data_IF_068074812135
#
_entry.id   IF_068074812135
#
_cell.length_a   1.000
_cell.length_b   1.000
_cell.length_c   1.000
_cell.angle_alpha   90.00
_cell.angle_beta   90.00
_cell.angle_gamma   90.00
#
_symmetry.space_group_name_H-M   'P 1'
#
loop_
_entity.id
_entity.type
_entity.pdbx_description
1 polymer ?
#
# COMPACT_ATOMS: atom_id res chain seq x y z
N UNK A 1 -0.13 2.72 -7.54
CA UNK A 1 -0.07 1.95 -6.72
C UNK A 1 -0.71 1.96 -5.37
N UNK A 2 -1.37 0.65 -4.79
CA UNK A 2 -2.08 0.82 -3.14
C UNK A 2 -0.88 0.29 -1.98
N UNK A 3 -1.38 0.13 -0.88
CA UNK A 3 -0.27 -0.21 -0.19
C UNK A 3 -1.08 -0.57 1.41
N UNK A 4 -0.63 -1.37 1.69
CA UNK A 4 -1.50 -2.25 3.50
C UNK A 4 -1.16 -1.26 3.93
N UNK A 5 -2.62 -0.97 4.84
CA UNK A 5 -2.90 -0.26 6.14
C UNK A 5 -2.79 1.10 5.56
N UNK A 6 -3.68 1.53 4.15
CA UNK A 6 -3.78 2.65 3.74
C UNK A 6 -4.68 3.34 4.45
N UNK A 7 -4.45 4.55 5.44
CA UNK A 7 -5.12 5.25 5.96
C UNK A 7 -6.39 6.48 5.65
N UNK A 8 -5.45 6.44 4.05
CA UNK A 8 -6.76 7.26 3.63
C UNK A 8 -7.94 6.40 3.01
N UNK A 9 -7.45 5.40 2.25
CA UNK A 9 -8.66 4.40 2.02
C UNK A 9 -9.74 3.63 3.06
N UNK A 10 -8.96 3.64 4.24
CA UNK A 10 -9.87 3.32 5.54
C UNK A 10 -10.68 4.51 5.68
N UNK A 11 -10.20 5.66 6.07
CA UNK A 11 -11.22 7.07 6.37
C UNK A 11 -11.99 6.57 5.59
N UNK A 12 -12.01 6.89 3.81
CA UNK A 12 -13.20 6.56 2.85
C UNK A 12 -13.76 5.81 2.70
N UNK A 13 -13.55 4.75 3.89
CA UNK A 13 -14.29 3.68 4.13
C UNK A 13 -15.32 4.05 5.02
N UNK A 14 -15.44 5.11 5.48
CA UNK A 14 -16.24 5.24 7.14
C UNK A 14 -17.55 5.83 6.41
N UNK A 15 -19.14 5.54 6.77
CA UNK A 15 -20.66 6.41 6.47
C UNK A 15 -20.31 8.15 5.82
N UNK A 16 -21.00 8.27 5.38
CA UNK A 16 -21.11 9.62 3.99
C UNK A 16 -21.00 10.71 5.41
N UNK A 17 -21.89 10.79 6.38
CA UNK A 17 -21.82 11.31 7.86
C UNK A 17 -20.85 12.10 8.48
N UNK A 18 -19.70 11.03 8.55
CA UNK A 18 -18.48 10.57 9.55
C UNK A 18 -17.32 12.14 7.81
N UNK A 19 -17.42 11.24 7.21
CA UNK A 19 -16.85 12.37 6.38
C UNK A 19 -16.90 13.72 5.78
N UNK A 20 -18.28 14.14 6.11
CA UNK A 20 -18.86 15.03 5.73
C UNK A 20 -18.52 16.19 7.27
N UNK A 21 -18.19 15.76 8.31
CA UNK A 21 -17.22 16.54 9.39
C UNK A 21 -15.83 16.90 9.37
N UNK A 22 -15.31 16.11 8.51
CA UNK A 22 -13.69 16.88 7.96
C UNK A 22 -13.99 17.68 7.29
N UNK A 23 -13.03 18.76 7.01
CA UNK A 23 -12.62 19.66 6.26
C UNK A 23 -13.05 19.20 4.81
N UNK A 24 -13.75 20.65 3.94
CA UNK A 24 -14.09 20.15 2.56
C UNK A 24 -13.37 19.72 1.76
N UNK A 25 -11.84 20.19 1.72
CA UNK A 25 -11.46 19.29 0.89
C UNK A 25 -10.35 18.29 0.90
N UNK A 26 -10.81 17.81 2.46
CA UNK A 26 -10.81 16.43 2.67
C UNK A 26 -11.70 15.40 2.42
N UNK A 27 -13.17 15.88 2.61
CA UNK A 27 -14.38 15.10 2.36
C UNK A 27 -14.16 15.16 0.82
N UNK A 28 -14.15 15.60 0.14
CA UNK A 28 -14.26 15.52 -1.10
C UNK A 28 -13.05 14.79 -1.87
N UNK A 29 -11.98 14.69 -1.20
CA UNK A 29 -10.79 13.98 -1.53
C UNK A 29 -11.29 12.55 -0.80
N UNK A 30 -12.09 12.44 0.06
CA UNK A 30 -12.33 11.14 0.71
C UNK A 30 -13.90 10.59 -0.04
N UNK A 31 -14.55 11.44 -0.62
CA UNK A 31 -15.63 10.92 -1.46
C UNK A 31 -15.43 10.46 -2.52
N UNK A 32 -14.52 11.04 -3.42
CA UNK A 32 -13.70 10.75 -4.45
C UNK A 32 -12.77 9.07 -4.55
N UNK A 33 -12.23 8.94 -3.67
CA UNK A 33 -11.82 7.92 -3.09
C UNK A 33 -12.80 6.65 -2.64
N UNK A 34 -13.76 7.36 -1.75
CA UNK A 34 -15.08 6.17 -1.50
C UNK A 34 -15.72 5.37 -2.80
N UNK A 35 -15.77 5.97 -3.74
CA UNK A 35 -16.18 5.72 -5.09
C UNK A 35 -15.37 4.63 -5.66
N UNK A 36 -14.46 4.50 -5.73
CA UNK A 36 -13.28 3.25 -5.44
C UNK A 36 -13.50 2.11 -4.53
N UNK A 37 -14.68 2.06 -3.60
CA UNK A 37 -14.85 1.08 -2.57
C UNK A 37 -15.98 0.51 -3.06
N UNK A 38 -15.73 -0.74 -3.28
CA UNK A 38 -16.68 -2.03 -3.51
C UNK A 38 -17.74 -2.55 -2.31
N UNK A 39 -18.39 -1.66 -1.61
CA UNK A 39 -18.67 -2.13 -0.36
C UNK A 39 -19.37 -3.10 -0.15
N UNK A 40 -20.23 -3.41 -1.60
CA UNK A 40 -21.13 -4.96 -1.32
C UNK A 40 -20.22 -6.25 -1.48
N UNK A 41 -19.05 -6.13 -2.15
CA UNK A 41 -17.97 -7.23 -2.06
C UNK A 41 -17.56 -6.92 -0.75
N UNK A 42 -16.89 -5.79 0.21
CA UNK A 42 -15.95 -5.51 1.38
C UNK A 42 -17.36 -6.35 2.31
N UNK A 43 -18.63 -6.11 2.54
CA UNK A 43 -19.43 -7.03 3.39
C UNK A 43 -18.74 -8.26 3.14
N UNK A 44 -18.42 -9.06 2.49
CA UNK A 44 -18.31 -10.62 2.23
C UNK A 44 -17.04 -10.62 2.87
N UNK A 45 -15.61 -9.68 3.04
CA UNK A 45 -14.54 -10.23 3.18
C UNK A 45 -14.74 -9.93 5.11
N UNK A 46 -14.23 -11.36 5.56
CA UNK A 46 -14.37 -11.36 7.27
C UNK A 46 -12.79 -10.77 8.09
N UNK A 47 -12.05 -11.50 7.11
CA UNK A 47 -10.83 -11.51 8.02
C UNK A 47 -10.32 -9.92 7.47
N UNK A 48 -9.51 -9.19 8.67
CA UNK A 48 -9.49 -7.85 8.73
C UNK A 48 -8.21 -7.28 7.58
N UNK A 49 -7.39 -7.90 7.74
CA UNK A 49 -6.19 -8.16 6.91
C UNK A 49 -6.64 -8.51 5.05
N UNK A 50 -7.21 -9.22 5.01
CA UNK A 50 -8.03 -9.36 3.35
C UNK A 50 -8.94 -8.05 3.18
N UNK A 51 -9.83 -7.37 4.40
CA UNK A 51 -10.86 -6.33 3.85
C UNK A 51 -9.73 -5.17 2.99
N UNK A 52 -8.67 -5.25 4.46
CA UNK A 52 -8.33 -3.92 4.21
C UNK A 52 -7.43 -3.80 2.71
N UNK A 53 -6.51 -4.88 2.31
CA UNK A 53 -6.19 -5.44 0.90
C UNK A 53 -6.92 -5.08 -0.22
N UNK A 54 -8.33 -6.25 0.05
CA UNK A 54 -9.15 -5.58 -1.06
C UNK A 54 -10.08 -4.68 -1.43
N UNK A 55 -9.70 -3.99 0.33
CA UNK A 55 -10.93 -2.08 -0.39
C UNK A 55 -9.50 -1.22 -0.90
N UNK A 56 -8.07 -1.50 -0.92
CA UNK A 56 -7.05 -1.00 -1.38
C UNK A 56 -6.71 -1.14 -3.04
N UNK A 57 -7.09 -2.52 -3.07
CA UNK A 57 -7.15 -3.17 -4.58
C UNK A 57 -7.89 -2.46 -5.27
N UNK A 58 -9.55 -2.25 -4.68
CA UNK A 58 -10.53 -2.17 -5.43
C UNK A 58 -10.15 -0.59 -5.51
N UNK A 59 -9.95 0.37 -4.79
CA UNK A 59 -9.43 1.81 -4.81
C UNK A 59 -8.75 1.53 -6.22
N UNK A 60 -7.57 1.03 -6.47
CA UNK A 60 -6.32 1.51 -7.28
C UNK A 60 -7.43 1.17 -8.92
N UNK A 61 -7.94 -0.10 -8.66
CA UNK A 61 -8.90 -0.88 -9.69
C UNK A 61 -9.63 0.28 -10.37
N UNK A 62 -10.34 0.94 -9.88
CA UNK A 62 -10.99 2.46 -10.20
C UNK A 62 -10.03 3.49 -10.50
N UNK A 63 -9.01 3.39 -9.82
CA UNK A 63 -7.85 4.79 -10.26
C UNK A 63 -7.43 4.22 -11.79
N UNK A 64 -6.87 3.34 -11.96
CA UNK A 64 -6.37 2.62 -13.84
C UNK A 64 -7.69 2.83 -14.25
N UNK A 65 -8.72 1.95 -14.55
CA UNK A 65 -9.93 2.33 -14.99
C UNK A 65 -10.12 3.83 -15.35
N UNK A 66 -9.71 5.08 -14.54
CA UNK A 66 -9.84 6.32 -14.66
C UNK A 66 -8.97 7.03 -15.35
N UNK A 67 -7.48 5.96 -15.63
CA UNK A 67 -6.40 6.31 -16.77
C UNK A 67 -7.13 6.00 -17.83
N UNK A 68 -7.76 4.50 -18.21
CA UNK A 68 -7.85 4.25 -19.14
C UNK A 68 -9.15 4.84 -20.07
N UNK A 69 -9.57 6.18 -19.54
CA UNK A 69 -10.51 6.79 -20.21
C UNK A 69 -9.97 8.32 -20.42
N UNK A 70 -8.76 8.15 -20.51
CA UNK A 70 -7.92 9.18 -21.10
C UNK A 70 -7.68 9.22 -22.38
N UNK A 71 -7.76 9.62 -23.22
CA UNK A 71 -7.41 9.42 -24.37
C UNK A 71 -6.37 9.73 -25.06
N UNK A 72 -5.35 10.68 -24.44
CA UNK A 72 -3.76 11.16 -24.19
C UNK A 72 -3.29 10.01 -23.65
N UNK A 73 -3.50 9.18 -22.45
CA UNK A 73 -3.25 8.55 -21.72
C UNK A 73 -2.83 6.57 -23.05
N UNK A 74 -3.91 6.39 -23.39
CA UNK A 74 -4.44 5.19 -24.04
C UNK A 74 -3.84 5.37 -25.48
N UNK A 75 -3.65 6.46 -26.18
CA UNK A 75 -2.72 6.64 -27.22
C UNK A 75 -1.37 6.35 -27.09
N UNK A 76 -1.07 6.55 -26.17
CA UNK A 76 0.55 6.10 -25.35
C UNK A 76 0.43 5.01 -25.08
N UNK A 77 -0.24 4.04 -24.87
CA UNK A 77 -0.35 2.85 -24.88
C UNK A 77 -0.52 2.07 -25.98
N UNK A 78 -1.18 2.57 -26.45
CA UNK A 78 -1.00 1.70 -28.18
C UNK A 78 0.22 2.00 -29.05
N UNK A 79 0.51 2.94 -28.57
CA UNK A 79 2.53 3.47 -29.78
C UNK A 79 2.75 2.74 -28.95
N UNK A 80 2.77 1.55 -27.72
CA UNK A 80 3.98 0.94 -27.00
C UNK A 80 4.83 2.54 -26.04
N UNK A 81 4.65 3.33 -26.23
CA UNK A 81 5.30 4.02 -25.51
C UNK A 81 4.86 3.79 -23.55
N UNK A 82 4.20 3.48 -23.34
CA UNK A 82 3.02 3.71 -21.87
C UNK A 82 2.72 2.15 -21.73
N UNK A 83 2.99 2.23 -20.64
CA UNK A 83 2.39 0.33 -19.80
C UNK A 83 1.77 1.61 -18.49
N UNK A 84 0.39 1.03 -18.32
CA UNK A 84 -0.37 1.55 -17.07
C UNK A 84 -0.42 0.11 -16.29
N UNK A 85 -0.11 0.07 -14.73
CA UNK A 85 0.05 -1.20 -14.27
C UNK A 85 -0.72 -0.69 -12.78
N UNK A 86 -1.51 -1.57 -12.17
CA UNK A 86 -2.11 -1.47 -10.68
C UNK A 86 -1.41 -2.49 -9.95
N UNK A 87 -0.64 -2.23 -9.25
CA UNK A 87 -0.09 -2.68 -7.83
C UNK A 87 -0.85 -2.60 -6.28
N UNK A 88 -0.09 -3.11 -5.58
CA UNK A 88 -0.52 -3.50 -4.22
C UNK A 88 0.71 -3.60 -3.41
N UNK A 89 1.31 -2.98 -2.80
CA UNK A 89 2.78 -3.09 -1.58
C UNK A 89 2.10 -3.58 -0.33
N UNK A 90 2.80 -4.75 0.00
CA UNK A 90 2.55 -5.01 1.36
C UNK A 90 3.72 -4.79 2.21
N UNK A 91 3.38 -3.50 3.13
CA UNK A 91 4.61 -3.03 3.67
C UNK A 91 5.60 -4.19 4.64
N UNK A 92 4.77 -5.01 5.39
CA UNK A 92 4.79 -6.34 6.71
C UNK A 92 5.98 -7.07 5.55
N UNK A 93 5.69 -7.37 4.22
CA UNK A 93 6.72 -8.56 3.55
C UNK A 93 8.00 -7.81 2.44
N UNK A 94 7.58 -6.80 2.21
CA UNK A 94 8.31 -5.34 1.42
C UNK A 94 8.06 -5.91 0.07
N UNK A 95 6.75 -7.13 -0.54
CA UNK A 95 6.20 -7.34 -1.44
C UNK A 95 5.08 -6.84 -2.20
N UNK A 96 5.58 -6.59 -3.43
CA UNK A 96 4.67 -5.97 -4.19
C UNK A 96 3.98 -6.95 -5.50
N UNK A 97 2.54 -6.81 -5.50
CA UNK A 97 1.90 -7.92 -5.73
C UNK A 97 0.92 -6.71 -6.97
N UNK A 98 1.55 -6.95 -8.48
CA UNK A 98 0.50 -6.70 -9.07
C UNK A 98 -0.35 -7.27 -9.74
N UNK A 99 -1.41 -6.69 -9.93
CA UNK A 99 -2.83 -7.48 -10.48
C UNK A 99 -3.50 -7.44 -11.32
N UNK A 100 -3.00 -5.89 -11.75
CA UNK A 100 -3.73 -5.13 -13.22
C UNK A 100 -2.55 -4.70 -14.38
N UNK A 101 -2.73 -5.07 -15.60
CA UNK A 101 -2.04 -4.23 -16.28
C UNK A 101 -2.73 -4.02 -17.57
N UNK A 102 -2.53 -2.86 -18.43
CA UNK A 102 -2.94 -2.31 -19.88
C UNK A 102 -1.96 -2.08 -20.36
N UNK A 103 -2.18 -2.93 -21.56
CA UNK A 103 -0.99 -2.61 -22.79
C UNK A 103 -2.00 -3.24 -24.06
N UNK A 104 -1.01 -2.88 -25.18
CA UNK A 104 -1.27 -3.46 -26.23
C UNK A 104 -1.13 -5.00 -26.20
N UNK A 105 -2.21 -5.97 -26.68
CA UNK A 105 -1.88 -7.09 -27.15
C UNK A 105 -1.96 -7.17 -28.69
N UNK A 106 -1.47 -7.85 -29.28
CA UNK A 106 -1.57 -8.41 -30.74
C UNK A 106 -2.32 -9.80 -30.65
N UNK A 107 -3.52 -9.61 -31.14
CA UNK A 107 -4.64 -10.55 -31.59
C UNK A 107 -3.85 -11.33 -32.28
N UNK A 108 -4.53 -12.56 -32.06
CA UNK A 108 -3.99 -13.61 -33.67
C UNK A 108 -5.02 -13.13 -34.75
N UNK A 109 -5.31 -11.61 -35.03
CA UNK A 109 -5.83 -11.52 -35.96
C UNK A 109 -5.99 -10.06 -36.68
N UNK A 110 -4.41 -9.62 -35.63
CA UNK A 110 -3.55 -8.29 -35.73
C UNK A 110 -4.52 -7.10 -35.63
N UNK A 111 -5.49 -7.30 -35.00
CA UNK A 111 -6.74 -6.36 -34.28
C UNK A 111 -5.54 -5.87 -32.71
N UNK A 112 -5.72 -4.53 -32.97
CA UNK A 112 -5.10 -3.67 -31.36
C UNK A 112 -6.33 -4.13 -30.39
N UNK A 113 -6.36 -4.94 -29.26
CA UNK A 113 -7.19 -5.19 -28.20
C UNK A 113 -6.44 -4.75 -27.24
N UNK A 114 -7.43 -3.66 -26.16
CA UNK A 114 -6.80 -3.52 -24.70
C UNK A 114 -6.99 -5.01 -23.80
N UNK A 115 -5.89 -4.95 -23.67
CA UNK A 115 -6.12 -7.01 -23.11
C UNK A 115 -5.76 -6.10 -21.28
N UNK A 116 -7.18 -6.13 -20.16
CA UNK A 116 -6.69 -6.23 -18.97
C UNK A 116 -6.32 -7.30 -19.01
N UNK A 117 -5.30 -7.75 -18.20
CA UNK A 117 -4.36 -9.14 -17.81
C UNK A 117 -4.63 -9.01 -16.28
N UNK A 118 -4.94 -9.95 -15.63
CA UNK A 118 -5.08 -10.53 -14.41
C UNK A 118 -3.44 -10.86 -13.98
N UNK A 119 -2.49 -10.26 -13.62
CA UNK A 119 -0.78 -10.83 -13.41
C UNK A 119 -1.14 -12.17 -12.92
N UNK A 120 -0.96 -13.06 -13.33
CA UNK A 120 -1.20 -14.39 -12.56
C UNK A 120 0.13 -14.65 -12.09
N UNK A 121 0.16 -15.01 -10.19
CA UNK A 121 0.92 -15.17 -9.55
C UNK A 121 2.05 -14.97 -9.43
N UNK A 122 2.22 -13.75 -8.32
CA UNK A 122 2.97 -13.52 -7.70
C UNK A 122 4.77 -13.29 -8.05
N UNK A 123 4.99 -12.23 -8.61
CA UNK A 123 6.34 -11.72 -9.20
C UNK A 123 7.05 -11.88 -7.57
N UNK A 124 7.74 -12.66 -6.81
CA UNK A 124 8.66 -12.61 -6.26
C UNK A 124 9.75 -11.58 -7.25
N UNK A 125 9.49 -10.33 -6.83
CA UNK A 125 11.03 -9.62 -7.66
C UNK A 125 10.97 -9.17 -5.60
N UNK A 126 11.79 -10.09 -5.18
CA UNK A 126 12.81 -10.03 -3.99
C UNK A 126 13.95 -9.97 -5.18
N UNK A 127 14.21 -8.35 -5.71
CA UNK A 127 15.79 -7.89 -6.13
C UNK A 127 16.29 -8.08 -4.80
N UNK A 128 17.24 -8.97 -4.71
CA UNK A 128 18.46 -9.21 -3.55
C UNK A 128 19.45 -8.34 -4.48
N UNK A 129 19.46 -7.28 -3.59
CA UNK A 129 20.26 -5.79 -3.93
C UNK A 129 21.67 -7.04 -3.37
N UNK A 130 22.49 -7.86 -4.60
CA UNK A 130 23.82 -8.17 -4.15
C UNK A 130 25.15 -6.71 -4.63
N UNK A 131 25.10 -6.34 -3.19
CA UNK A 131 25.99 -5.30 -2.42
C UNK A 131 27.13 -5.72 -2.93
N UNK A 132 28.11 -5.89 -4.29
CA UNK A 132 29.27 -6.69 -4.93
C UNK A 132 30.01 -5.52 -4.42
N UNK A 133 30.29 -6.27 -2.26
CA UNK A 133 31.80 -5.48 -1.63
C UNK A 133 32.58 -6.12 -2.12
N UNK A 134 33.52 -6.09 -3.71
CA UNK A 134 34.43 -6.95 -3.69
C UNK A 134 35.41 -5.57 -3.32
N UNK A 135 36.54 -5.85 -2.41
CA UNK A 135 37.43 -4.91 -2.16
C UNK A 135 38.24 -4.98 -2.89
N UNK A 136 38.57 -3.59 -3.44
CA UNK A 136 39.71 -3.19 -4.45
C UNK A 136 40.89 -3.50 -4.02
N UNK A 137 41.73 -4.71 -3.79
CA UNK A 137 42.71 -4.88 -3.55
C UNK A 137 44.06 -4.12 -4.39
N UNK A 138 44.36 -2.71 -3.73
CA UNK A 138 45.38 -2.21 -4.35
C UNK A 138 46.69 -2.78 -4.02
N UNK A 139 46.97 -2.82 -5.16
CA UNK A 139 48.84 -3.92 -5.03
C UNK A 139 49.50 -2.64 -4.99
N UNK A 140 50.38 -2.70 -4.12
CA UNK A 140 51.73 -2.06 -3.60
C UNK A 140 52.55 -2.78 -3.61
N UNK A 141 53.56 -2.71 -4.14
CA UNK A 141 54.87 -4.05 -4.98
C UNK A 141 56.19 -2.78 -3.47
N UNK A 142 56.86 -3.72 -3.19
CA UNK A 142 58.04 -3.21 -2.76
C UNK A 142 58.72 -3.52 -1.54
N UNK A 143 58.98 -4.47 -0.30
CA UNK A 143 60.31 -4.33 0.23
C UNK A 143 60.38 -5.49 1.68
N UNK A 144 61.27 -5.89 1.55
CA UNK A 144 61.22 -7.17 2.97
C UNK A 144 62.05 -6.57 4.15
N UNK A 145 61.06 -6.21 5.04
CA UNK A 145 61.07 -6.09 6.66
C UNK A 145 60.30 -6.69 7.51
N UNK A 146 61.51 -7.28 8.27
CA UNK A 146 61.16 -8.23 9.82
C UNK A 146 60.60 -7.21 10.34
N UNK A 147 59.69 -7.46 11.59
CA UNK A 147 59.87 -7.74 13.22
C UNK A 147 57.88 -7.94 13.54
N UNK A 148 58.15 -9.20 14.21
CA UNK A 148 57.53 -9.59 15.47
C UNK A 148 56.18 -9.11 15.82
N UNK A 149 55.70 -10.59 16.25
CA UNK A 149 54.63 -11.06 17.36
C UNK A 149 53.63 -9.34 17.85
N UNK A 150 52.53 -9.96 17.93
CA UNK A 150 51.19 -9.53 19.12
C UNK A 150 49.61 -10.18 19.03
N UNK A 151 49.74 -10.54 20.13
CA UNK A 151 48.34 -11.48 20.66
C UNK A 151 47.22 -10.65 20.59
N UNK A 152 45.93 -11.05 20.32
CA UNK A 152 44.59 -10.72 20.69
C UNK A 152 44.08 -10.84 19.76
N UNK A 153 42.71 -11.83 19.68
CA UNK A 153 41.91 -12.22 21.13
C UNK A 153 40.53 -11.01 20.95
N UNK A 154 39.86 -11.33 19.86
CA UNK A 154 38.41 -10.53 20.09
C UNK A 154 37.38 -11.76 19.56
N UNK A 155 36.72 -11.67 21.25
CA UNK A 155 35.09 -12.74 21.31
C UNK A 155 34.40 -11.20 20.84
N UNK A 156 33.60 -11.54 20.17
CA UNK A 156 32.35 -11.38 19.86
C UNK A 156 30.99 -11.07 20.92
N UNK A 157 30.52 -10.61 21.34
CA UNK A 157 29.46 -10.59 22.48
C UNK A 157 28.56 -11.09 21.59
N UNK A 158 27.57 -12.12 22.27
CA UNK A 158 26.19 -12.29 21.93
C UNK A 158 25.13 -11.88 22.80
N UNK A 159 24.14 -11.19 21.67
CA UNK A 159 23.18 -9.92 22.16
C UNK A 159 22.23 -11.02 22.53
N UNK A 160 21.81 -11.07 23.74
CA UNK A 160 20.29 -11.77 24.52
C UNK A 160 19.48 -10.52 23.75
N UNK A 161 18.17 -10.89 23.17
CA UNK A 161 16.98 -10.21 23.02
C UNK A 161 15.94 -10.07 24.31
N UNK A 162 15.89 -9.53 25.40
CA UNK A 162 14.86 -9.25 25.62
C UNK A 162 13.95 -8.95 25.51
N UNK A 163 12.59 -9.69 25.66
CA UNK A 163 10.84 -9.51 25.05
C UNK A 163 10.49 -8.08 25.53
N UNK A 164 9.87 -7.53 24.90
CA UNK A 164 8.98 -6.16 25.17
C UNK A 164 7.98 -6.25 25.93
N UNK A 165 7.88 -5.17 26.96
CA UNK A 165 6.33 -5.40 27.56
C UNK A 165 5.58 -4.41 27.56
N UNK A 166 4.56 -3.74 26.64
CA UNK A 166 3.89 -2.70 26.67
C UNK A 166 3.41 -2.43 28.00
N UNK A 167 3.37 -1.05 28.53
CA UNK A 167 3.26 -0.65 29.33
C UNK A 167 1.65 0.09 29.60
N UNK A 168 0.79 -0.92 30.50
CA UNK A 168 -0.78 -0.30 30.87
C UNK A 168 -0.98 0.96 31.30
N UNK A 169 -1.48 1.77 29.97
CA UNK A 169 -1.42 3.00 30.14
C UNK A 169 -2.75 3.45 29.24
N UNK A 170 -4.40 3.68 29.46
CA UNK A 170 -4.98 4.32 28.67
C UNK A 170 -6.70 3.37 29.63
N UNK A 171 -6.46 3.62 30.85
CA UNK A 171 -8.33 3.38 31.29
C UNK A 171 -8.39 4.90 32.10
N UNK A 172 -9.06 5.74 31.17
CA UNK A 172 -10.27 6.86 31.85
C UNK A 172 -10.79 8.02 30.46
N UNK A 173 -11.88 7.28 29.85
CA UNK A 173 -12.70 7.96 29.09
C UNK A 173 -14.12 7.76 29.28
N UNK A 174 -14.96 8.57 30.28
CA UNK A 174 -16.16 7.83 30.57
C UNK A 174 -17.11 9.86 30.12
N UNK A 175 -17.55 9.84 28.99
CA UNK A 175 -18.68 11.20 28.62
C UNK A 175 -19.83 10.53 29.38
N UNK A 176 -19.99 11.36 30.04
CA UNK A 176 -21.82 11.54 30.72
C UNK A 176 -22.60 12.97 29.57
N UNK A 177 -23.61 12.07 29.04
CA UNK A 177 -24.69 12.97 28.93
C UNK A 177 -25.76 12.61 28.78
N UNK A 178 -26.87 12.44 29.70
CA UNK A 178 -28.00 12.61 29.31
C UNK A 178 -28.92 13.97 29.88
N UNK A 179 -29.47 14.50 28.60
CA UNK A 179 -30.47 15.61 28.91
C UNK A 179 -31.41 15.12 27.66
N UNK A 180 -32.24 14.74 28.26
CA UNK A 180 -34.18 14.69 27.56
C UNK A 180 -34.54 16.12 27.27
N UNK A 181 -34.73 16.86 26.40
CA UNK A 181 -36.13 17.36 26.57
C UNK A 181 -36.87 17.04 24.95
N UNK A 182 -38.09 16.85 25.26
CA UNK A 182 -39.65 16.95 24.30
C UNK A 182 -39.86 17.52 24.44
N UNK A 183 -39.80 18.31 23.38
CA UNK A 183 -40.90 19.54 22.83
C UNK A 183 -42.14 18.84 22.15
N UNK A 184 -43.26 18.78 22.75
CA UNK A 184 -44.46 18.99 22.33
C UNK A 184 -45.25 20.25 21.48
N UNK A 185 -46.05 19.76 20.70
CA UNK A 185 -46.16 21.18 19.76
C UNK A 185 -47.58 20.19 19.67
N UNK A 186 -48.93 21.81 20.60
CA UNK A 186 -50.36 20.82 20.17
C UNK A 186 -50.53 21.74 19.27
N UNK A 187 -51.05 21.51 17.98
CA UNK A 187 -51.98 22.00 17.31
C UNK A 187 -53.64 22.12 17.60
N UNK A 188 -54.45 23.65 17.69
CA UNK A 188 -55.73 23.90 18.43
C UNK A 188 -56.59 23.83 17.00
N UNK A 189 -57.50 23.48 16.66
CA UNK A 189 -58.51 23.61 15.61
C UNK A 189 -59.05 24.47 15.93
#
# INVERSE_FOLDING_TARGET
MGHEGCGAVKAAGLPIEQIEKEPDELADALKMMKAGLDENRLKNVHDARAYDREAVITNVRRQVEGLCRDAAIMQKVQNEELIVVGCFYEISSGIVDFFMEVTEAPDSTGTPHLVMRGVHSGVQSRIEYHVDRSPKAESLDDGPGVIKRGKSGFLLPHRDSAPFRPSDEDKNYSPTSSSHSNKKVFFKE
#
